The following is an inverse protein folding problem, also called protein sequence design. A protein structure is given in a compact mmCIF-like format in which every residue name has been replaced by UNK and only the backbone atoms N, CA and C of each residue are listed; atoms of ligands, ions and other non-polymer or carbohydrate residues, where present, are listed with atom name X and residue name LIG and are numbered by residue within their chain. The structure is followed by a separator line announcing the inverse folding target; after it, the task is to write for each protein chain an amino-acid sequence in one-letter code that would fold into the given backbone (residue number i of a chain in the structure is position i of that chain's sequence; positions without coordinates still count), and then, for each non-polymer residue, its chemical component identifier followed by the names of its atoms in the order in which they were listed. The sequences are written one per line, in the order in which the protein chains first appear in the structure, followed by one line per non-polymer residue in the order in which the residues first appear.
data_IF_534990192311
#
_entry.id   IF_534990192311
#
_cell.length_a   1.000
_cell.length_b   1.000
_cell.length_c   1.000
_cell.angle_alpha   90.00
_cell.angle_beta   90.00
_cell.angle_gamma   90.00
#
_symmetry.space_group_name_H-M   'P 1'
#
loop_
_entity.id
_entity.type
_entity.pdbx_description
1 polymer ?
#
# COMPACT_ATOMS: atom_id res chain seq x y z
N UNK A 1 -0.45 -19.24 -19.64
CA UNK A 1 -0.27 -18.59 -18.84
C UNK A 1 -0.90 -17.81 -18.19
N UNK A 2 -0.76 -17.83 -17.02
CA UNK A 2 -1.84 -16.75 -15.98
C UNK A 2 -1.59 -15.18 -16.08
N UNK A 3 -2.57 -14.38 -16.67
CA UNK A 3 -2.63 -13.31 -16.72
C UNK A 3 -2.21 -12.46 -15.37
N UNK A 4 -1.10 -11.08 -15.34
CA UNK A 4 -0.64 -10.92 -14.41
C UNK A 4 -1.99 -9.96 -13.82
N UNK A 5 -2.05 -9.46 -12.75
CA UNK A 5 -3.35 -9.12 -11.33
C UNK A 5 -2.81 -7.18 -12.51
N UNK A 6 -3.91 -6.66 -12.62
CA UNK A 6 -3.69 -5.76 -12.91
C UNK A 6 -4.43 -4.58 -11.56
N UNK A 7 -3.56 -3.66 -10.90
CA UNK A 7 -3.63 -3.47 -10.33
C UNK A 7 -4.40 -1.67 -10.10
N UNK A 8 -5.53 -1.08 -9.73
CA UNK A 8 -6.12 -0.16 -9.95
C UNK A 8 -6.11 0.52 -8.77
N UNK A 9 -5.52 2.00 -8.58
CA UNK A 9 -5.20 2.54 -7.68
C UNK A 9 -5.94 4.18 -7.42
N UNK A 10 -6.83 4.20 -6.40
CA UNK A 10 -7.97 4.64 -5.64
C UNK A 10 -6.87 5.74 -4.64
N UNK A 11 -7.45 7.00 -4.70
CA UNK A 11 -7.18 7.70 -3.36
C UNK A 11 -8.14 7.93 -2.81
N UNK A 12 -9.06 7.76 -1.73
CA UNK A 12 -9.87 7.90 -1.02
C UNK A 12 -9.49 8.36 0.31
N UNK A 13 -10.30 9.25 1.23
CA UNK A 13 -10.60 9.33 2.34
C UNK A 13 -10.94 8.06 3.13
N UNK A 14 -10.08 7.15 4.38
CA UNK A 14 -10.98 6.50 5.04
C UNK A 14 -10.92 6.24 6.51
N UNK A 15 -11.77 7.05 6.56
CA UNK A 15 -12.33 6.81 8.26
C UNK A 15 -12.14 8.75 8.52
N UNK A 16 -12.65 9.24 9.49
CA UNK A 16 -13.25 10.61 9.54
C UNK A 16 -12.22 11.43 9.76
N UNK A 17 -10.84 10.70 10.08
CA UNK A 17 -9.84 11.54 10.37
C UNK A 17 -8.15 10.96 9.72
N UNK A 18 -7.08 11.69 9.48
CA UNK A 18 -6.07 11.45 9.15
C UNK A 18 -5.52 10.10 9.91
N UNK A 19 -5.15 9.07 9.16
CA UNK A 19 -4.65 7.88 10.05
C UNK A 19 -3.16 8.85 10.72
N UNK A 20 -3.38 8.14 11.38
CA UNK A 20 -2.07 8.91 12.55
C UNK A 20 -0.67 8.37 13.12
N UNK A 21 -0.68 6.74 12.68
CA UNK A 21 0.10 5.25 13.03
C UNK A 21 0.08 4.59 11.97
N UNK A 22 1.48 4.07 11.50
CA UNK A 22 1.93 2.92 10.58
C UNK A 22 0.52 1.68 11.27
N UNK A 23 0.51 1.49 12.39
CA UNK A 23 -0.24 0.20 12.63
C UNK A 23 -1.85 0.41 12.37
N UNK A 24 -2.28 1.87 11.71
CA UNK A 24 -3.83 1.66 11.38
C UNK A 24 -4.35 0.80 9.95
N UNK A 25 -5.28 0.35 10.06
CA UNK A 25 -5.60 -0.51 8.78
C UNK A 25 -5.75 1.12 7.77
N UNK A 26 -6.31 1.54 8.24
CA UNK A 26 -6.92 3.27 7.70
C UNK A 26 -5.86 3.50 6.44
N UNK A 27 -4.96 3.46 6.69
CA UNK A 27 -3.72 4.07 5.64
C UNK A 27 -4.14 3.55 4.43
N UNK A 28 -4.95 2.11 4.17
CA UNK A 28 -4.94 1.67 2.60
C UNK A 28 -6.01 0.32 3.06
N UNK A 29 -6.17 0.01 1.55
CA UNK A 29 -6.82 -1.20 1.70
C UNK A 29 -6.82 -1.90 0.39
N UNK A 30 -6.32 -3.30 0.22
CA UNK A 30 -6.80 -3.81 -1.43
C UNK A 30 -7.66 -4.96 -1.28
N UNK A 31 -8.20 -4.85 -2.36
CA UNK A 31 -9.02 -6.54 -2.70
C UNK A 31 -8.23 -7.09 -3.95
N UNK A 32 -8.16 -8.13 -3.16
CA UNK A 32 -7.65 -9.67 -3.87
C UNK A 32 -7.99 -9.91 -5.29
N UNK A 33 -9.16 -9.94 -5.04
CA UNK A 33 -10.40 -10.48 -6.15
C UNK A 33 -9.70 -9.49 -7.30
N UNK A 34 -10.56 -8.27 -7.22
CA UNK A 34 -9.99 -6.96 -8.31
C UNK A 34 -8.85 -6.82 -8.58
N UNK A 35 -8.29 -6.33 -7.84
CA UNK A 35 -7.10 -5.82 -7.82
C UNK A 35 -6.94 -4.31 -7.59
N UNK A 36 -8.34 -4.23 -7.01
CA UNK A 36 -8.82 -2.61 -6.80
C UNK A 36 -7.56 -2.22 -5.14
N UNK A 37 -6.81 -1.08 -4.98
CA UNK A 37 -5.90 -0.17 -4.23
C UNK A 37 -6.43 0.64 -3.69
N UNK A 38 -7.25 1.11 -2.66
CA UNK A 38 -7.41 2.35 -2.18
C UNK A 38 -6.49 2.98 -1.13
N UNK A 39 -6.37 4.25 -1.28
CA UNK A 39 -4.91 4.52 -0.32
C UNK A 39 -5.43 6.04 0.38
N UNK A 40 -5.52 6.37 1.50
CA UNK A 40 -6.07 7.59 2.26
C UNK A 40 -4.52 9.03 2.12
N UNK A 41 -5.09 9.41 1.07
CA UNK A 41 -4.43 10.49 0.64
C UNK A 41 -3.94 11.54 1.77
N UNK A 42 -4.45 11.38 2.73
CA UNK A 42 -4.08 12.44 4.07
C UNK A 42 -2.66 11.88 4.53
N UNK A 43 -1.96 10.80 4.35
CA UNK A 43 -0.90 10.28 4.98
C UNK A 43 0.49 10.85 4.88
N UNK A 44 1.42 11.50 5.55
CA UNK A 44 2.49 11.71 4.66
C UNK A 44 3.25 10.64 3.55
N UNK A 45 4.42 11.58 2.82
CA UNK A 45 4.63 10.71 1.51
C UNK A 45 5.26 9.49 1.70
N UNK A 46 5.97 9.51 3.08
CA UNK A 46 7.01 7.86 3.20
C UNK A 46 5.79 7.36 3.75
N UNK A 47 5.09 7.29 4.56
CA UNK A 47 4.33 6.59 4.45
C UNK A 47 3.07 6.11 3.84
N UNK A 48 2.53 7.01 2.38
CA UNK A 48 1.53 6.67 1.33
C UNK A 48 2.66 6.13 0.37
N UNK A 49 3.76 5.85 0.81
CA UNK A 49 4.65 4.71 -0.06
C UNK A 49 4.39 3.42 0.96
N UNK A 50 4.77 3.52 1.77
CA UNK A 50 4.82 2.20 2.38
C UNK A 50 3.80 1.62 2.31
N UNK A 51 2.45 2.48 2.66
CA UNK A 51 1.23 2.11 2.32
C UNK A 51 0.54 1.01 1.06
N UNK A 52 0.93 2.26 -0.01
CA UNK A 52 0.87 1.53 -1.51
C UNK A 52 1.73 0.05 -1.73
N UNK A 53 3.10 0.16 -1.49
CA UNK A 53 3.89 -1.09 -1.59
C UNK A 53 3.20 -2.45 -0.70
N UNK A 54 2.27 -2.26 0.52
CA UNK A 54 1.83 -2.86 1.52
C UNK A 54 0.99 -3.27 0.46
N UNK A 55 -0.03 -2.55 -0.13
CA UNK A 55 -1.45 -3.38 -0.98
C UNK A 55 -1.12 -3.61 -1.80
N UNK A 56 0.17 -3.17 -2.52
CA UNK A 56 0.55 -3.76 -3.93
C UNK A 56 0.72 -5.42 -3.91
N UNK A 57 1.20 -5.14 -2.42
CA UNK A 57 1.53 -6.92 -2.12
C UNK A 57 0.54 -7.78 -2.04
N UNK A 58 -0.68 -7.55 -1.50
CA UNK A 58 -1.27 -8.15 -1.01
C UNK A 58 -2.17 -8.63 -2.50
N UNK A 59 -2.25 -7.78 -3.25
CA UNK A 59 -2.49 -7.81 -5.03
C UNK A 59 -1.60 -9.05 -5.44
N UNK A 60 -0.40 -8.87 -5.37
CA UNK A 60 0.49 -9.53 -6.45
C UNK A 60 0.78 -11.06 -6.08
N UNK A 61 0.90 -10.77 -3.96
CA UNK A 61 1.16 -11.42 -3.64
C UNK A 61 0.64 -12.52 -2.40
N UNK A 62 -0.61 -12.76 -3.25
CA UNK A 62 -2.09 -12.95 -2.18
C UNK A 62 -1.73 -13.99 -1.31
N UNK A 63 -0.86 -15.12 -1.29
CA UNK A 63 -0.68 -16.06 -0.11
C UNK A 63 0.42 -15.56 0.75
N UNK A 64 1.18 -14.26 0.70
CA UNK A 64 2.23 -13.98 1.36
C UNK A 64 1.80 -13.70 2.69
N UNK A 65 1.99 -14.09 4.08
CA UNK A 65 1.79 -13.91 5.17
C UNK A 65 1.82 -12.74 5.57
N UNK A 66 0.72 -11.93 6.63
CA UNK A 66 0.36 -10.64 7.00
C UNK A 66 2.15 -9.93 7.15
N UNK A 67 2.77 -10.23 8.36
CA UNK A 67 3.99 -9.96 8.92
C UNK A 67 4.65 -10.20 7.84
N UNK A 68 4.81 -10.87 6.74
CA UNK A 68 5.84 -10.76 5.65
C UNK A 68 5.62 -9.56 4.50
N UNK A 69 4.54 -9.29 4.70
CA UNK A 69 3.87 -8.46 3.63
C UNK A 69 4.54 -6.80 4.28
N UNK A 70 4.00 -6.68 5.71
CA UNK A 70 4.55 -5.63 6.29
C UNK A 70 6.29 -5.42 6.48
N UNK A 71 6.74 -6.48 6.75
CA UNK A 71 7.81 -6.31 6.63
C UNK A 71 8.96 -5.92 5.10
N UNK A 72 8.24 -6.86 4.03
CA UNK A 72 8.69 -6.44 3.05
C UNK A 72 8.64 -4.97 2.26
N UNK A 73 7.14 -4.42 2.61
CA UNK A 73 6.58 -3.15 2.15
C UNK A 73 8.18 -2.28 2.96
N UNK A 74 8.00 -2.18 3.90
CA UNK A 74 8.93 -1.09 4.72
C UNK A 74 10.30 -0.96 3.80
N UNK A 75 10.64 -2.48 3.87
CA UNK A 75 12.08 -2.25 3.05
C UNK A 75 12.04 -1.80 1.83
N UNK A 76 10.86 -2.14 1.15
CA UNK A 76 10.82 -2.09 -0.49
C UNK A 76 10.51 -0.37 -0.98
N UNK A 77 9.83 0.39 0.20
CA UNK A 77 9.21 1.51 0.42
C UNK A 77 10.34 2.38 0.86
N UNK A 78 11.23 1.94 1.84
CA UNK A 78 12.28 2.97 2.40
C UNK A 78 13.77 3.16 1.14
N UNK A 79 13.66 1.76 0.29
CA UNK A 79 14.73 1.46 -0.78
C UNK A 79 14.46 3.01 -1.47
N UNK A 80 12.88 2.77 -2.28
CA UNK A 80 12.29 3.46 -3.22
C UNK A 80 12.25 5.15 -2.88
N UNK A 81 12.40 5.53 -1.22
CA UNK A 81 12.04 6.55 -0.63
C UNK A 81 13.64 7.48 -1.15
N UNK A 82 14.78 6.33 -0.69
CA UNK A 82 16.16 6.95 -1.18
C UNK A 82 16.63 7.27 -2.61
N UNK A 83 15.64 6.71 -3.09
CA UNK A 83 15.64 7.06 -4.27
C UNK A 83 14.71 7.71 -5.30
N UNK A 84 14.20 8.65 -4.23
CA UNK A 84 13.68 10.22 -4.56
C UNK A 84 12.45 9.92 -4.80
N UNK A 85 11.31 8.85 -5.13
CA UNK A 85 10.56 8.27 -5.27
C UNK A 85 9.44 9.10 -4.59
N UNK A 86 8.77 9.96 -5.36
CA UNK A 86 7.94 10.67 -4.53
C UNK A 86 6.63 10.77 -5.18
N UNK A 87 5.47 11.14 -4.56
CA UNK A 87 4.12 11.42 -5.43
C UNK A 87 3.67 12.53 -5.42
N UNK A 88 3.78 12.83 -7.09
CA UNK A 88 2.86 14.49 -7.23
C UNK A 88 1.86 14.48 -7.15
#
# INVERSE_FOLDING_TARGET
MKPRPKIKVEFKELGEQPPTNSNSTDFGQADKATGDVTLDPRQPESEMLDSAVHEFLHVACPYMAEKNVATTATIVAEALWKMGYRRR
#
